data_IF_988105384924
#
_entry.id   IF_988105384924
#
_cell.length_a   1.000
_cell.length_b   1.000
_cell.length_c   1.000
_cell.angle_alpha   90.00
_cell.angle_beta   90.00
_cell.angle_gamma   90.00
#
_symmetry.space_group_name_H-M   'P 1'
#
loop_
_entity.id
_entity.type
_entity.pdbx_description
1 polymer ?
#
# COMPACT_ATOMS: atom_id res chain seq x y z
N UNK A 1 -4.82 17.01 -22.42
CA UNK A 1 -6.16 16.33 -23.05
C UNK A 1 -7.26 15.60 -22.54
N UNK A 2 -8.56 15.94 -23.01
CA UNK A 2 -9.65 15.45 -21.75
C UNK A 2 -10.00 14.47 -22.21
N UNK A 3 -10.09 13.54 -21.76
CA UNK A 3 -10.34 11.94 -21.67
C UNK A 3 -11.72 11.47 -22.18
N UNK A 4 -12.28 12.04 -23.10
CA UNK A 4 -13.64 11.97 -23.70
C UNK A 4 -14.38 10.26 -23.50
N UNK A 5 -13.26 9.18 -23.68
CA UNK A 5 -13.76 7.67 -23.52
C UNK A 5 -13.71 7.67 -21.85
N UNK A 6 -13.33 7.76 -20.53
CA UNK A 6 -12.92 8.46 -19.57
C UNK A 6 -14.36 8.67 -18.65
N UNK A 7 -14.74 10.05 -19.42
CA UNK A 7 -15.73 10.87 -19.24
C UNK A 7 -17.06 10.16 -19.46
N UNK A 8 -17.03 9.53 -20.85
CA UNK A 8 -18.32 8.85 -20.78
C UNK A 8 -18.51 7.07 -20.35
N UNK A 9 -17.68 6.50 -20.06
CA UNK A 9 -17.49 5.30 -19.37
C UNK A 9 -17.52 5.58 -17.77
N UNK A 10 -17.43 6.70 -17.48
CA UNK A 10 -17.73 6.88 -16.20
C UNK A 10 -18.95 7.50 -15.35
N UNK A 11 -19.75 7.90 -16.85
CA UNK A 11 -21.34 8.92 -16.74
C UNK A 11 -22.23 7.63 -16.30
N UNK A 12 -23.04 8.11 -15.68
CA UNK A 12 -24.76 7.26 -14.97
C UNK A 12 -24.97 6.07 -16.64
N UNK A 13 -25.45 7.00 -17.75
CA UNK A 13 -25.77 6.37 -18.81
C UNK A 13 -24.28 5.51 -19.25
N UNK A 14 -23.41 5.64 -19.43
CA UNK A 14 -22.63 4.92 -20.33
C UNK A 14 -21.54 3.86 -19.26
N UNK A 15 -21.92 3.96 -17.80
CA UNK A 15 -21.40 3.03 -17.03
C UNK A 15 -22.08 1.82 -16.85
N UNK A 16 -23.46 2.02 -17.23
CA UNK A 16 -24.26 1.12 -17.73
C UNK A 16 -24.02 0.33 -18.47
N UNK A 17 -24.03 0.80 -20.09
CA UNK A 17 -23.94 0.20 -21.25
C UNK A 17 -22.49 -0.42 -20.95
N UNK A 18 -21.42 0.01 -20.89
CA UNK A 18 -20.08 -0.57 -20.51
C UNK A 18 -20.27 -2.24 -19.76
N UNK A 19 -21.07 -2.26 -18.49
CA UNK A 19 -21.27 -3.14 -17.93
C UNK A 19 -21.73 -4.22 -18.41
N UNK A 20 -23.31 -3.92 -19.53
CA UNK A 20 -23.51 -4.92 -20.08
C UNK A 20 -22.54 -5.48 -21.67
N UNK A 21 -21.53 -4.66 -21.95
CA UNK A 21 -20.64 -5.21 -22.79
C UNK A 21 -19.22 -5.68 -21.93
N UNK A 22 -19.45 -6.19 -20.64
CA UNK A 22 -18.01 -6.13 -20.05
C UNK A 22 -16.57 -5.32 -20.47
N UNK A 23 -17.13 -4.24 -20.40
CA UNK A 23 -16.06 -2.99 -20.89
C UNK A 23 -15.37 -2.26 -19.29
N UNK A 24 -14.17 -1.91 -19.67
CA UNK A 24 -13.43 -1.75 -18.21
C UNK A 24 -14.31 -0.34 -17.80
N UNK A 25 -14.32 -0.15 -16.25
CA UNK A 25 -14.50 1.22 -16.15
C UNK A 25 -13.31 1.87 -15.19
N UNK A 26 -12.76 2.62 -15.60
CA UNK A 26 -11.49 3.10 -15.20
C UNK A 26 -12.15 3.73 -14.23
N UNK A 27 -11.38 3.71 -12.57
CA UNK A 27 -11.59 4.96 -11.58
C UNK A 27 -10.74 6.27 -12.04
N UNK A 28 -11.48 7.49 -11.47
CA UNK A 28 -10.82 8.19 -11.41
C UNK A 28 -10.11 8.51 -10.51
N UNK A 29 -8.80 8.22 -11.05
CA UNK A 29 -7.38 8.41 -10.26
C UNK A 29 -7.28 9.90 -8.88
N UNK A 30 -7.54 9.87 -7.92
CA UNK A 30 -6.97 10.93 -6.84
C UNK A 30 -5.60 11.26 -6.56
N UNK A 31 -5.77 12.83 -6.88
CA UNK A 31 -4.78 13.74 -7.57
C UNK A 31 -4.57 14.75 -6.46
N UNK A 32 -3.11 14.84 -6.29
CA UNK A 32 -2.46 16.27 -5.24
C UNK A 32 -3.73 17.43 -5.79
N UNK A 33 -4.18 18.24 -4.70
CA UNK A 33 -4.76 19.24 -4.67
C UNK A 33 -4.05 20.52 -3.38
N UNK A 34 -3.25 21.82 -3.51
CA UNK A 34 -3.42 22.24 -2.61
C UNK A 34 -4.04 22.12 -1.45
N UNK A 35 -3.72 22.18 -0.29
CA UNK A 35 -4.75 22.46 1.13
C UNK A 35 -5.09 20.76 1.78
N UNK A 36 -5.12 19.63 1.04
CA UNK A 36 -5.48 18.78 0.79
C UNK A 36 -4.62 18.09 2.21
N UNK A 37 -5.28 17.10 2.97
CA UNK A 37 -4.48 16.39 3.91
C UNK A 37 -3.56 15.24 2.99
N UNK A 38 -2.32 14.80 3.41
CA UNK A 38 -1.02 13.89 2.92
C UNK A 38 -2.05 12.42 2.78
N UNK A 39 -2.86 11.95 3.96
CA UNK A 39 -3.55 10.94 3.71
C UNK A 39 -4.77 11.24 4.01
N UNK A 40 -6.04 11.26 3.01
CA UNK A 40 -7.39 11.36 3.91
C UNK A 40 -8.15 10.17 4.63
N UNK A 41 -7.76 9.51 5.29
CA UNK A 41 -8.57 8.47 6.23
C UNK A 41 -7.15 7.45 6.78
N UNK A 42 -7.76 6.93 8.13
CA UNK A 42 -7.15 5.70 8.57
C UNK A 42 -6.19 5.04 7.62
N UNK A 43 -5.00 5.01 8.68
CA UNK A 43 -3.73 3.95 8.28
C UNK A 43 -3.40 3.01 8.83
N UNK A 44 -3.72 1.75 8.33
CA UNK A 44 -3.30 0.58 9.25
C UNK A 44 -1.61 0.57 9.24
N UNK A 45 -0.84 0.25 10.34
CA UNK A 45 -0.09 -0.06 10.13
C UNK A 45 0.75 -1.09 11.28
N UNK A 46 1.11 -2.66 10.29
CA UNK A 46 1.70 -3.25 11.16
C UNK A 46 2.62 -4.13 10.97
N UNK A 47 2.89 -4.86 11.31
CA UNK A 47 4.68 -5.69 10.69
C UNK A 47 5.48 -5.75 12.28
N UNK A 48 6.46 -6.18 12.27
CA UNK A 48 7.85 -6.14 13.68
C UNK A 48 8.81 -6.10 13.28
N UNK A 49 9.02 -5.43 12.59
CA UNK A 49 10.61 -5.20 11.68
C UNK A 49 11.22 -3.56 12.62
N UNK A 50 12.26 -2.97 12.38
CA UNK A 50 12.75 -2.10 12.67
C UNK A 50 11.90 -0.38 12.20
N UNK A 51 11.25 -0.79 11.22
CA UNK A 51 10.72 0.23 10.75
C UNK A 51 9.29 0.84 10.33
N UNK A 52 8.91 0.02 11.79
CA UNK A 52 7.48 0.04 12.33
C UNK A 52 7.54 1.47 12.98
N UNK A 53 8.40 2.21 13.71
CA UNK A 53 8.57 3.27 14.84
C UNK A 53 8.74 4.36 14.20
N UNK A 54 10.06 4.30 12.81
CA UNK A 54 10.06 5.36 11.69
C UNK A 54 8.99 5.49 11.11
N UNK A 55 7.93 4.67 10.57
CA UNK A 55 7.06 4.71 9.60
C UNK A 55 5.90 5.53 10.77
N UNK A 56 5.76 5.23 12.01
CA UNK A 56 4.39 5.49 12.92
C UNK A 56 5.21 7.24 12.82
N UNK A 57 6.28 7.72 13.16
CA UNK A 57 6.24 8.60 13.10
C UNK A 57 6.52 9.67 12.25
N UNK A 58 6.70 9.56 10.85
CA UNK A 58 6.41 9.92 9.27
C UNK A 58 4.84 9.95 9.58
N UNK A 59 3.86 9.18 9.53
CA UNK A 59 2.35 9.19 9.86
C UNK A 59 1.83 9.87 10.78
N UNK A 60 2.67 10.10 12.06
CA UNK A 60 1.92 11.21 12.96
C UNK A 60 2.77 12.80 12.57
N UNK A 61 3.91 13.05 11.83
CA UNK A 61 4.40 14.00 11.41
C UNK A 61 3.34 14.74 10.04
N UNK A 62 2.61 14.03 9.69
CA UNK A 62 1.42 14.09 8.69
C UNK A 62 -0.05 14.41 9.58
N UNK A 63 -0.04 14.09 10.53
CA UNK A 63 -1.71 14.00 11.01
C UNK A 63 -2.44 13.07 11.10
N UNK A 64 -2.06 11.58 10.45
CA UNK A 64 -2.61 10.68 9.65
C UNK A 64 -3.17 9.79 10.91
N UNK A 65 -4.38 9.50 10.36
CA UNK A 65 -5.16 8.64 11.90
C UNK A 65 -4.79 7.09 11.52
N UNK A 66 -3.41 7.14 12.75
CA UNK A 66 -3.37 5.57 12.50
C UNK A 66 -3.96 4.69 13.52
N UNK A 67 -3.71 3.20 12.46
CA UNK A 67 -4.29 2.26 13.48
C UNK A 67 -3.15 1.49 13.29
N UNK A 68 -3.55 0.26 14.71
CA UNK A 68 -2.36 -1.00 14.84
C UNK A 68 -3.04 -2.28 14.69
N UNK A 69 -4.44 -1.96 14.80
CA UNK A 69 -5.03 -3.21 14.64
C UNK A 69 -6.08 -3.23 14.01
N UNK A 70 -6.63 -4.56 13.15
CA UNK A 70 -7.72 -4.48 12.57
C UNK A 70 -9.18 -3.99 12.84
N UNK A 71 -9.76 -3.85 13.60
CA UNK A 71 -10.88 -3.86 14.59
C UNK A 71 -11.97 -3.15 13.92
N UNK A 72 -13.38 -3.11 14.11
CA UNK A 72 -14.00 -2.28 13.47
C UNK A 72 -14.63 -2.59 12.37
N UNK A 73 -15.67 -1.43 11.63
CA UNK A 73 -15.88 -1.46 9.97
C UNK A 73 -14.69 -0.43 9.59
N UNK A 74 -13.50 -0.16 9.63
CA UNK A 74 -12.79 0.83 8.99
C UNK A 74 -11.99 1.38 7.64
N UNK A 75 -12.60 1.73 6.92
CA UNK A 75 -11.95 1.52 5.78
C UNK A 75 -10.62 2.73 5.71
N UNK A 76 -9.72 1.98 5.21
CA UNK A 76 -8.59 2.54 5.14
C UNK A 76 -7.67 3.31 4.13
N UNK A 77 -7.41 4.27 4.35
CA UNK A 77 -6.86 5.16 3.19
C UNK A 77 -5.23 4.68 2.60
N UNK A 78 -4.51 3.95 3.98
CA UNK A 78 -3.52 3.53 2.89
C UNK A 78 -3.45 1.40 4.19
N UNK A 79 -2.44 0.93 3.80
CA UNK A 79 -1.68 -0.35 4.36
C UNK A 79 -0.47 -0.48 4.48
N UNK A 80 -0.37 -0.55 5.75
CA UNK A 80 1.41 -0.43 5.50
C UNK A 80 1.87 -1.45 6.32
N UNK A 81 2.95 -2.41 5.90
CA UNK A 81 3.47 -3.15 6.39
C UNK A 81 5.06 -3.50 6.98
N UNK A 82 5.44 -3.44 8.20
CA UNK A 82 6.67 -3.47 8.13
C UNK A 82 6.96 -5.35 8.26
N UNK A 83 8.02 -5.40 6.98
CA UNK A 83 8.05 -6.64 6.55
C UNK A 83 10.33 -6.37 6.85
N UNK A 84 10.39 -5.72 7.13
CA UNK A 84 12.18 -5.56 7.43
C UNK A 84 12.62 -6.94 8.66
N UNK A 85 11.57 -7.13 9.67
CA UNK A 85 12.00 -8.20 10.43
C UNK A 85 11.66 -9.78 10.05
N UNK A 86 11.50 -9.92 8.83
CA UNK A 86 11.17 -11.03 8.13
C UNK A 86 12.41 -11.93 7.71
N UNK A 87 12.95 -12.87 8.36
CA UNK A 87 14.08 -13.38 8.54
C UNK A 87 14.08 -14.97 7.30
N UNK A 88 12.47 -15.55 7.18
CA UNK A 88 12.64 -16.86 6.15
C UNK A 88 11.64 -16.77 5.39
N UNK A 89 11.57 -17.90 4.48
CA UNK A 89 10.28 -18.21 3.85
C UNK A 89 8.97 -18.40 4.43
N UNK A 90 9.06 -19.19 5.61
CA UNK A 90 8.14 -19.67 6.59
C UNK A 90 7.72 -18.09 7.22
N UNK A 91 8.36 -17.02 7.28
CA UNK A 91 7.25 -16.12 8.10
C UNK A 91 6.95 -14.92 7.07
N UNK A 92 6.83 -15.47 5.91
CA UNK A 92 6.02 -14.69 4.74
C UNK A 92 4.62 -14.44 4.67
N UNK A 93 4.15 -15.82 5.30
CA UNK A 93 2.73 -16.08 5.84
C UNK A 93 2.50 -14.20 6.97
N UNK A 94 3.16 -13.78 7.69
CA UNK A 94 3.02 -12.37 8.28
C UNK A 94 2.06 -11.96 7.14
N UNK A 95 2.58 -11.69 6.05
CA UNK A 95 1.86 -10.58 5.08
C UNK A 95 0.59 -11.36 4.60
N UNK A 96 0.29 -12.08 4.48
CA UNK A 96 -1.15 -12.82 4.39
C UNK A 96 -1.83 -12.44 5.60
N UNK A 97 -1.52 -12.90 6.83
CA UNK A 97 -2.47 -12.28 8.07
C UNK A 97 -2.54 -10.88 8.56
N UNK A 98 -1.81 -10.22 7.85
CA UNK A 98 -2.12 -8.70 7.92
C UNK A 98 -2.80 -7.97 6.52
N UNK A 99 -2.44 -8.51 5.48
CA UNK A 99 -3.47 -8.00 4.19
C UNK A 99 -4.67 -8.68 4.12
N UNK A 100 -4.87 -9.87 4.20
CA UNK A 100 -6.13 -11.10 3.67
C UNK A 100 -7.16 -10.16 4.13
N UNK A 101 -6.85 -9.98 5.45
CA UNK A 101 -8.64 -9.84 6.56
C UNK A 101 -8.91 -8.48 5.33
N UNK A 102 -7.81 -7.35 5.61
CA UNK A 102 -8.39 -5.73 5.55
C UNK A 102 -8.30 -5.09 4.30
N UNK A 103 -7.72 -6.10 3.21
CA UNK A 103 -7.71 -5.62 1.91
C UNK A 103 -8.69 -5.23 0.78
N UNK A 104 -9.66 -5.98 1.24
CA UNK A 104 -11.54 -5.66 0.75
C UNK A 104 -11.62 -3.77 1.46
N UNK A 105 -11.23 -4.08 2.71
CA UNK A 105 -11.87 -2.36 3.15
C UNK A 105 -10.60 -1.23 2.88
N UNK A 106 -9.41 -1.39 1.74
CA UNK A 106 -8.72 -0.35 1.26
C UNK A 106 -9.98 0.42 0.29
N UNK A 107 -9.61 1.64 0.25
CA UNK A 107 -10.83 2.62 -0.63
C UNK A 107 -10.44 2.47 -1.58
N UNK A 108 -10.99 2.85 -2.38
CA UNK A 108 -10.52 3.14 -3.69
C UNK A 108 -9.47 4.78 -4.06
N UNK A 109 -8.68 3.94 -4.87
CA UNK A 109 -7.22 5.33 -4.63
C UNK A 109 -6.47 4.87 -3.15
N UNK A 110 -6.81 3.94 -2.66
CA UNK A 110 -6.08 3.49 -1.37
C UNK A 110 -4.38 3.24 -1.79
N UNK A 111 -3.60 2.94 -0.84
CA UNK A 111 -2.16 2.41 -0.65
C UNK A 111 -1.83 1.30 -0.32
N UNK A 112 -1.25 0.32 -0.98
CA UNK A 112 -0.28 -0.71 -0.45
C UNK A 112 0.92 -0.74 -0.08
N UNK A 113 1.72 -0.43 1.02
CA UNK A 113 2.75 -0.09 1.40
C UNK A 113 4.17 -1.38 2.00
N UNK A 114 4.64 -2.02 1.76
CA UNK A 114 5.52 -2.72 1.82
C UNK A 114 6.51 -2.39 2.44
N UNK A 115 7.53 -2.35 3.62
CA UNK A 115 8.48 -1.54 4.07
C UNK A 115 9.73 -3.27 3.88
N UNK A 116 10.91 -3.07 3.90
CA UNK A 116 11.66 -4.24 3.34
C UNK A 116 13.18 -3.90 3.97
N UNK A 117 13.80 -5.00 4.29
CA UNK A 117 15.20 -4.73 4.24
C UNK A 117 15.93 -5.04 2.84
N UNK A 118 17.15 -4.72 2.04
CA UNK A 118 17.63 -4.78 1.01
C UNK A 118 18.05 -6.34 0.69
N UNK A 119 17.91 -7.32 -0.05
CA UNK A 119 18.11 -8.51 0.04
C UNK A 119 19.44 -9.04 0.06
N UNK A 120 20.32 -7.52 -0.67
CA UNK A 120 21.42 -7.54 -1.20
C UNK A 120 22.51 -7.54 0.30
N UNK A 121 22.16 -6.51 1.41
CA UNK A 121 22.04 -6.01 2.87
C UNK A 121 22.30 -7.46 3.66
N UNK A 122 21.39 -8.12 3.11
CA UNK A 122 21.23 -9.24 4.23
C UNK A 122 22.65 -10.62 4.37
N UNK A 123 22.55 -10.71 5.55
CA UNK A 123 23.71 -11.57 5.61
C UNK A 123 23.52 -13.00 5.38
N UNK A 124 21.74 -13.11 5.73
CA UNK A 124 21.53 -14.73 5.99
C UNK A 124 21.07 -14.54 4.37
N UNK A 125 21.21 -15.75 3.84
CA UNK A 125 20.95 -16.07 2.34
C UNK A 125 18.86 -16.64 2.54
N UNK A 126 18.87 -17.05 4.15
CA UNK A 126 17.20 -17.47 4.09
C UNK A 126 16.83 -15.81 4.13
N UNK A 127 17.30 -15.18 4.84
CA UNK A 127 16.46 -13.84 4.93
C UNK A 127 16.34 -12.84 3.89
N UNK A 128 17.34 -13.10 3.05
CA UNK A 128 17.91 -12.31 1.70
C UNK A 128 16.53 -12.69 0.70
N UNK A 129 16.47 -13.98 0.52
CA UNK A 129 15.20 -14.87 -0.48
C UNK A 129 13.74 -14.77 0.11
N UNK A 130 13.55 -14.01 1.50
CA UNK A 130 12.21 -13.83 1.72
C UNK A 130 11.80 -12.46 1.52
N UNK A 131 13.29 -11.26 1.55
CA UNK A 131 13.08 -9.79 1.36
C UNK A 131 13.28 -9.92 0.33
N UNK A 132 13.51 -10.87 -0.89
CA UNK A 132 13.62 -10.32 -2.40
C UNK A 132 12.10 -11.00 -2.88
N UNK A 133 11.26 -12.14 -2.14
CA UNK A 133 10.08 -12.41 -2.25
C UNK A 133 9.23 -11.62 -1.95
N UNK A 134 9.29 -10.31 -1.36
CA UNK A 134 8.58 -9.55 -1.32
C UNK A 134 7.61 -8.46 -2.44
N UNK A 135 8.79 -8.36 -3.25
CA UNK A 135 8.45 -8.51 -4.31
C UNK A 135 7.05 -9.02 -5.78
N UNK A 136 7.83 -10.18 -5.47
CA UNK A 136 6.38 -10.99 -6.06
C UNK A 136 5.47 -10.99 -5.51
N UNK A 137 5.08 -10.37 -4.12
CA UNK A 137 3.69 -10.19 -3.50
C UNK A 137 3.32 -9.23 -4.21
N UNK A 138 4.33 -7.89 -3.65
CA UNK A 138 3.60 -6.64 -4.22
C UNK A 138 2.98 -6.81 -5.63
N UNK A 139 4.08 -7.15 -6.32
CA UNK A 139 3.55 -7.02 -8.12
C UNK A 139 2.16 -7.66 -8.15
N UNK A 140 1.44 -8.77 -7.46
CA UNK A 140 0.82 -10.03 -7.87
C UNK A 140 -0.23 -8.60 -7.36
N UNK A 141 -0.66 -8.71 -5.44
CA UNK A 141 -1.52 -7.74 -5.27
C UNK A 141 -1.66 -6.32 -6.10
N UNK A 142 -0.65 -5.70 -6.50
CA UNK A 142 -1.16 -4.55 -7.46
C UNK A 142 -1.80 -4.52 -8.67
N UNK A 143 -2.07 -6.15 -9.17
CA UNK A 143 -2.90 -6.30 -10.05
C UNK A 143 -3.99 -6.61 -9.93
N UNK A 144 -4.08 -7.27 -8.67
CA UNK A 144 -5.48 -8.01 -8.06
C UNK A 144 -6.42 -7.12 -7.27
N UNK A 145 -6.10 -5.84 -6.70
CA UNK A 145 -6.55 -4.79 -5.61
C UNK A 145 -7.58 -4.12 -6.82
N UNK A 146 -7.16 -3.67 -7.33
CA UNK A 146 -8.16 -2.99 -8.62
C UNK A 146 -8.88 -1.49 -8.01
N UNK A 147 -9.92 -0.90 -8.35
CA UNK A 147 -9.98 0.32 -7.97
C UNK A 147 -9.21 1.51 -8.09
N UNK A 148 -8.46 1.93 -8.99
CA UNK A 148 -7.24 2.54 -8.48
C UNK A 148 -6.20 2.42 -7.30
N UNK A 149 -6.04 1.56 -6.58
CA UNK A 149 -4.97 1.31 -5.95
C UNK A 149 -3.90 1.10 -6.58
N UNK A 150 -2.86 1.58 -5.57
CA UNK A 150 -1.20 1.47 -5.35
C UNK A 150 -0.70 0.20 -4.73
N UNK A 151 -0.01 -0.45 -5.15
CA UNK A 151 0.92 -1.30 -3.91
C UNK A 151 2.68 -1.14 -4.24
N UNK A 152 3.17 -1.14 -3.40
CA UNK A 152 5.08 -0.31 -3.66
C UNK A 152 5.52 -1.22 -2.50
N UNK A 153 6.60 -1.31 -2.77
CA UNK A 153 7.77 -2.03 -2.01
C UNK A 153 9.18 -1.06 -1.69
N UNK A 154 9.38 -0.78 -0.84
CA UNK A 154 10.50 0.22 -0.35
C UNK A 154 11.24 -0.57 0.48
N UNK A 155 12.46 -0.89 0.10
CA UNK A 155 13.76 -1.39 0.48
C UNK A 155 14.44 -0.12 1.48
N UNK A 156 14.85 -0.10 2.62
CA UNK A 156 15.71 0.95 3.30
C UNK A 156 16.58 -0.07 4.10
N UNK A 157 17.66 0.35 3.82
CA UNK A 157 19.00 -0.05 4.52
C UNK A 157 18.99 0.24 5.66
N UNK A 158 19.87 -0.67 6.78
CA UNK A 158 19.94 -0.90 7.87
C UNK A 158 20.72 0.73 8.15
N UNK A 159 19.99 1.66 9.34
CA UNK A 159 21.02 3.02 9.34
C UNK A 159 20.49 4.16 8.87
N UNK A 160 19.41 3.92 7.92
CA UNK A 160 19.11 4.67 6.88
C UNK A 160 16.89 4.70 7.08
N UNK A 161 17.06 4.92 8.48
CA UNK A 161 15.31 4.44 9.12
C UNK A 161 15.18 5.89 9.00
N UNK A 162 15.65 7.16 9.36
CA UNK A 162 15.67 8.05 8.80
C UNK A 162 15.30 8.72 7.87
N UNK A 163 15.92 8.44 6.87
CA UNK A 163 15.79 8.69 5.16
C UNK A 163 14.48 8.54 4.79
N UNK A 164 13.35 7.54 5.34
CA UNK A 164 12.04 7.28 4.68
C UNK A 164 10.95 8.04 4.35
N UNK A 165 11.44 9.24 5.31
CA UNK A 165 9.97 9.89 5.15
C UNK A 165 8.95 10.70 4.37
N UNK A 166 10.25 11.20 2.70
CA UNK A 166 10.20 11.72 1.74
C UNK A 166 9.20 10.84 0.85
N UNK A 167 9.98 9.81 0.95
CA UNK A 167 9.28 8.24 0.00
C UNK A 167 7.75 7.64 0.64
N UNK A 168 7.89 7.92 2.00
CA UNK A 168 6.91 7.24 2.14
C UNK A 168 5.74 8.34 2.50
N UNK A 169 6.06 9.49 2.44
CA UNK A 169 5.28 10.96 1.77
C UNK A 169 4.32 10.67 0.79
N UNK A 170 5.44 10.66 -0.24
CA UNK A 170 4.84 10.37 -1.69
C UNK A 170 4.26 9.20 -1.98
N UNK A 171 4.14 8.31 -1.76
CA UNK A 171 3.14 7.00 -2.33
C UNK A 171 1.88 7.01 -0.86
#
# INVERSE_FOLDING_TARGET
MRDRYQAFVTSGPGRFIAKRLGLPIPVRLERHRPGQPVVPGPVLLGGTGRLLDPAGKVLHAVDAEIRTAAGGDDRFAALVFDASGIRGSAELRALYDFFHPVVRRLRECGRLIVLGAPPEDCADPGQATAQRALEGFVRSVGKEIRGGRTAQLLYVAEGAENGIESTLRFF
#
